data_IF_378686590324
#
_entry.id   IF_378686590324
#
_cell.length_a   1.000
_cell.length_b   1.000
_cell.length_c   1.000
_cell.angle_alpha   90.00
_cell.angle_beta   90.00
_cell.angle_gamma   90.00
#
_symmetry.space_group_name_H-M   'P 1'
#
loop_
_entity.id
_entity.type
_entity.pdbx_description
1 polymer ?
#
# COMPACT_ATOMS: atom_id res chain seq x y z
N UNK A 1 9.74 -8.87 17.94
CA UNK A 1 9.16 -7.45 16.85
C UNK A 1 7.60 -7.82 16.46
N UNK A 2 7.14 -6.93 17.57
CA UNK A 2 5.75 -6.88 17.13
C UNK A 2 5.17 -5.85 15.52
N UNK A 3 4.58 -6.76 14.63
CA UNK A 3 4.20 -6.38 13.47
C UNK A 3 2.53 -6.60 13.42
N UNK A 4 1.97 -5.18 12.52
CA UNK A 4 0.56 -5.35 12.00
C UNK A 4 0.46 -6.41 11.13
N UNK A 5 1.73 -7.07 10.30
CA UNK A 5 1.66 -8.40 9.26
C UNK A 5 1.80 -9.66 9.48
N UNK A 6 0.65 -10.55 9.27
CA UNK A 6 0.70 -11.90 9.55
C UNK A 6 1.72 -12.34 8.52
N UNK A 7 2.27 -12.15 7.79
CA UNK A 7 3.05 -12.49 6.15
C UNK A 7 3.93 -11.09 6.39
N UNK A 8 5.23 -11.57 5.42
CA UNK A 8 6.21 -10.21 5.18
C UNK A 8 5.29 -9.72 3.61
N UNK A 9 5.09 -11.15 3.03
CA UNK A 9 3.66 -10.41 2.04
C UNK A 9 3.17 -9.72 1.71
N UNK A 10 2.33 -10.01 2.93
CA UNK A 10 1.29 -8.68 3.54
C UNK A 10 1.47 -7.77 3.60
N UNK A 11 2.66 -7.08 3.85
CA UNK A 11 3.79 -6.17 4.27
C UNK A 11 4.20 -5.56 3.22
N UNK A 12 4.79 -6.51 2.71
CA UNK A 12 5.32 -5.79 0.61
C UNK A 12 3.99 -5.75 -0.45
N UNK A 13 3.22 -6.32 0.04
CA UNK A 13 1.63 -5.96 -0.72
C UNK A 13 1.20 -4.45 -0.77
N UNK A 14 1.12 -3.82 0.70
CA UNK A 14 0.80 -2.34 1.29
C UNK A 14 2.32 -1.90 0.87
N UNK A 15 3.19 -1.85 0.76
CA UNK A 15 4.30 -1.00 0.25
C UNK A 15 4.20 -0.93 -1.14
N UNK A 16 4.06 -1.67 -2.01
CA UNK A 16 3.28 -1.84 -3.12
C UNK A 16 2.84 -0.44 -4.05
N UNK A 17 1.12 -0.64 -2.81
CA UNK A 17 0.02 0.03 -3.15
C UNK A 17 0.54 1.43 -2.47
N UNK A 18 0.89 1.55 -0.84
CA UNK A 18 1.39 2.94 -0.95
C UNK A 18 2.51 3.68 -1.89
N UNK A 19 3.63 2.71 -2.16
CA UNK A 19 4.27 3.64 -3.50
C UNK A 19 3.57 3.46 -4.34
N UNK A 20 2.91 3.01 -4.81
CA UNK A 20 2.07 3.12 -6.60
C UNK A 20 1.60 4.83 -7.13
N UNK A 21 1.53 5.42 -8.01
CA UNK A 21 1.37 6.50 -8.46
C UNK A 21 0.01 6.24 -8.98
N UNK A 22 -0.81 6.21 -8.32
CA UNK A 22 -2.82 6.49 -8.65
C UNK A 22 -2.88 6.92 -9.91
N UNK A 23 -2.19 8.66 -9.89
CA UNK A 23 -2.75 9.48 -11.29
C UNK A 23 -2.43 8.92 -12.66
N UNK A 24 -0.82 8.31 -12.58
CA UNK A 24 -0.65 7.78 -13.48
C UNK A 24 -0.94 6.10 -13.46
N UNK A 25 -1.57 5.54 -13.34
CA UNK A 25 -1.76 3.69 -12.83
C UNK A 25 -2.84 3.61 -14.32
N UNK A 26 -2.89 2.78 -14.75
CA UNK A 26 -3.55 2.24 -15.68
C UNK A 26 -4.16 0.53 -15.33
N UNK A 27 -5.70 0.63 -15.85
CA UNK A 27 -6.01 -1.36 -15.86
C UNK A 27 -5.75 -1.76 -17.41
N UNK A 28 -5.18 -2.97 -17.04
CA UNK A 28 -5.61 -3.77 -18.16
C UNK A 28 -7.10 -4.23 -18.33
N UNK A 29 -7.75 -3.61 -19.59
CA UNK A 29 -8.87 -4.33 -19.63
C UNK A 29 -9.09 -5.24 -20.56
N UNK A 30 -9.57 -6.37 -20.35
CA UNK A 30 -10.01 -7.23 -21.31
C UNK A 30 -11.35 -7.65 -22.27
N UNK A 31 -12.08 -6.18 -21.96
CA UNK A 31 -13.24 -6.05 -22.76
C UNK A 31 -12.73 -4.91 -23.55
N UNK A 32 -11.84 -4.28 -23.99
CA UNK A 32 -11.32 -3.35 -24.63
C UNK A 32 -10.37 -3.71 -25.78
N UNK A 33 -10.24 -5.19 -26.19
CA UNK A 33 -9.53 -6.03 -26.60
C UNK A 33 -8.09 -5.75 -26.28
N UNK A 34 -7.88 -6.11 -24.96
CA UNK A 34 -6.48 -6.47 -24.13
C UNK A 34 -5.54 -5.51 -24.05
N UNK A 35 -6.38 -3.77 -23.92
CA UNK A 35 -5.59 -3.05 -23.72
C UNK A 35 -5.02 -2.02 -22.27
N UNK A 36 -3.99 -1.53 -22.15
CA UNK A 36 -4.61 -0.71 -21.00
C UNK A 36 -5.38 0.27 -21.53
N UNK A 37 -5.96 1.00 -20.13
CA UNK A 37 -6.78 1.76 -20.11
C UNK A 37 -6.74 3.35 -19.21
N UNK A 38 -6.88 4.36 -18.77
CA UNK A 38 -6.98 5.21 -17.49
C UNK A 38 -8.01 4.82 -16.46
N UNK A 39 -7.92 4.25 -15.18
CA UNK A 39 -9.19 3.92 -14.54
C UNK A 39 -10.07 4.98 -14.49
N UNK A 40 -11.25 5.11 -14.24
CA UNK A 40 -12.09 5.73 -14.03
C UNK A 40 -12.16 6.69 -12.71
N UNK A 41 -12.94 7.55 -12.61
CA UNK A 41 -12.96 8.47 -11.28
C UNK A 41 -13.24 7.30 -10.51
N UNK A 42 -14.57 6.37 -10.22
CA UNK A 42 -14.19 5.60 -8.99
C UNK A 42 -13.56 5.03 -9.05
N UNK A 43 -13.39 4.59 -9.90
CA UNK A 43 -11.91 3.01 -9.16
C UNK A 43 -10.48 4.22 -9.24
N UNK A 44 -10.44 4.96 -9.73
CA UNK A 44 -9.72 6.14 -8.86
C UNK A 44 -9.52 6.40 -7.72
N UNK A 45 -10.81 6.85 -7.01
CA UNK A 45 -11.09 6.99 -6.05
C UNK A 45 -10.87 5.84 -5.17
N UNK A 46 -11.47 4.66 -5.56
CA UNK A 46 -11.07 3.73 -4.80
C UNK A 46 -9.27 3.01 -4.50
N UNK A 47 -8.74 3.44 -5.47
CA UNK A 47 -6.83 3.19 -5.20
C UNK A 47 -6.47 4.33 -4.39
N UNK A 48 -7.17 5.45 -4.24
CA UNK A 48 -6.77 6.62 -3.62
C UNK A 48 -6.96 6.47 -1.88
N UNK A 49 -7.75 5.66 -1.63
CA UNK A 49 -8.39 5.02 -0.53
C UNK A 49 -8.24 3.70 -0.23
N UNK A 50 -7.04 2.83 -1.01
CA UNK A 50 -6.27 1.60 -0.74
C UNK A 50 -4.82 2.06 -0.32
N UNK A 51 -4.77 3.27 -1.07
CA UNK A 51 -3.57 3.85 -0.65
C UNK A 51 -3.30 4.70 0.48
N UNK A 52 -4.01 4.93 1.05
CA UNK A 52 -4.26 5.86 2.26
C UNK A 52 -4.57 4.57 3.15
N UNK A 53 -4.70 3.47 3.19
CA UNK A 53 -4.70 2.74 3.99
C UNK A 53 -3.80 1.77 4.22
N UNK A 54 -3.06 1.36 3.22
CA UNK A 54 -1.81 0.55 3.28
C UNK A 54 -0.58 2.00 4.28
N UNK A 55 -0.33 3.06 3.59
CA UNK A 55 0.02 3.76 4.25
C UNK A 55 0.01 4.18 5.84
N UNK A 56 -1.33 3.79 6.35
CA UNK A 56 -1.69 3.99 7.46
C UNK A 56 -1.08 2.80 8.04
N UNK A 57 -1.37 1.75 7.50
CA UNK A 57 -0.83 0.45 8.12
C UNK A 57 0.67 0.24 8.72
N UNK A 58 1.13 0.60 7.06
CA UNK A 58 2.98 0.75 7.66
C UNK A 58 3.30 1.97 8.49
N UNK A 59 2.26 2.89 8.63
CA UNK A 59 3.10 3.88 9.58
C UNK A 59 2.43 3.07 11.29
N UNK A 60 1.77 2.76 11.33
CA UNK A 60 1.38 2.22 12.27
C UNK A 60 2.46 1.15 13.10
N UNK A 61 3.13 -0.07 11.77
CA UNK A 61 3.45 -1.06 11.86
C UNK A 61 4.94 -0.45 12.33
N UNK A 62 5.39 0.74 11.83
CA UNK A 62 6.83 1.45 12.23
C UNK A 62 7.27 1.64 13.47
N UNK A 63 6.04 2.21 13.91
CA UNK A 63 5.39 3.03 15.26
C UNK A 63 5.92 1.39 15.98
N UNK A 64 4.80 0.28 15.77
CA UNK A 64 4.92 -0.73 16.88
C UNK A 64 6.11 -1.53 17.02
N UNK A 65 7.08 -1.40 15.76
CA UNK A 65 8.75 -2.11 15.48
C UNK A 65 9.69 -0.96 16.56
N UNK A 66 9.49 0.43 16.64
CA UNK A 66 10.00 0.86 17.40
C UNK A 66 9.83 1.13 19.00
N UNK A 67 8.76 0.72 19.18
CA UNK A 67 8.43 0.52 20.69
C UNK A 67 9.16 -0.56 21.47
N UNK A 68 9.77 -1.34 20.73
CA UNK A 68 10.49 -2.46 21.12
C UNK A 68 12.03 -1.90 21.42
N UNK A 69 12.16 -1.32 20.91
CA UNK A 69 13.58 -0.32 21.57
C UNK A 69 14.04 1.27 21.84
N UNK A 70 13.36 1.18 23.29
CA UNK A 70 13.60 2.41 24.43
C UNK A 70 15.04 2.48 24.07
N UNK A 71 15.90 1.19 24.53
CA UNK A 71 17.56 0.93 24.57
C UNK A 71 18.46 0.59 23.88
N UNK A 72 19.20 1.63 22.85
CA UNK A 72 20.02 1.48 22.37
C UNK A 72 21.22 2.64 22.50
N UNK A 73 20.17 2.98 23.99
CA UNK A 73 21.95 3.96 24.56
C UNK A 73 23.03 3.10 25.41
N UNK A 74 23.99 3.02 25.01
CA UNK A 74 24.58 1.93 25.28
C UNK A 74 25.90 2.34 24.86
#
# INVERSE_FOLDING_TARGET
MRTLYLTYEDKLLDMMIAYSNVDTSLRFSLTHGGRYLPFDEGERQALLEQRAFAMARLAIDRIMGFSENPMSSG
#
